data_IF_079360868888
#
_entry.id   IF_079360868888
#
_cell.length_a   1.000
_cell.length_b   1.000
_cell.length_c   1.000
_cell.angle_alpha   90.00
_cell.angle_beta   90.00
_cell.angle_gamma   90.00
#
_symmetry.space_group_name_H-M   'P 1'
#
loop_
_entity.id
_entity.type
_entity.pdbx_description
1 polymer ?
#
# COMPACT_ATOMS: atom_id res chain seq x y z
N UNK A 1 -12.68 10.15 -10.21
CA UNK A 1 -11.53 10.65 -9.99
C UNK A 1 -10.61 9.49 -9.42
N UNK A 2 -9.96 9.21 -9.92
CA UNK A 2 -8.65 8.46 -9.95
C UNK A 2 -8.45 7.93 -8.41
N UNK A 3 -8.93 6.83 -8.08
CA UNK A 3 -8.59 6.40 -6.52
C UNK A 3 -6.92 5.58 -6.25
N UNK A 4 -5.94 6.42 -5.78
CA UNK A 4 -4.92 5.48 -5.12
C UNK A 4 -4.98 5.22 -3.69
N UNK A 5 -4.79 3.96 -3.72
CA UNK A 5 -4.71 3.62 -1.98
C UNK A 5 -3.27 2.44 -1.57
N UNK A 6 -2.72 3.47 -0.44
CA UNK A 6 -1.10 2.56 -0.27
C UNK A 6 -1.24 1.99 0.36
N UNK A 7 -1.48 0.98 1.25
CA UNK A 7 -1.48 -0.24 1.77
C UNK A 7 0.35 -0.12 2.76
N UNK A 8 0.82 0.12 3.53
CA UNK A 8 1.89 0.53 4.00
C UNK A 8 1.89 0.46 5.53
N UNK A 9 3.12 0.25 6.28
CA UNK A 9 3.86 0.20 7.20
C UNK A 9 4.79 1.65 7.71
N UNK A 10 5.10 2.54 8.72
CA UNK A 10 5.55 3.58 8.89
C UNK A 10 7.35 3.39 8.66
N UNK A 11 7.40 2.12 9.19
CA UNK A 11 9.08 1.35 8.95
C UNK A 11 9.55 1.15 7.87
N UNK A 12 8.57 0.51 6.84
CA UNK A 12 9.21 -0.18 5.65
C UNK A 12 10.18 0.49 5.02
N UNK A 13 10.86 0.25 5.03
CA UNK A 13 11.98 1.04 4.04
C UNK A 13 11.19 0.84 2.01
N UNK A 14 10.54 -0.31 1.68
CA UNK A 14 10.15 -0.58 0.78
C UNK A 14 9.31 0.16 0.72
N UNK A 15 7.75 0.65 1.33
CA UNK A 15 6.87 1.79 1.31
C UNK A 15 7.60 3.33 1.37
N UNK A 16 8.66 3.52 1.54
CA UNK A 16 9.15 4.98 1.72
C UNK A 16 9.72 5.03 0.21
N UNK A 17 9.91 4.06 -0.98
CA UNK A 17 10.59 3.92 -2.31
C UNK A 17 9.05 4.40 -2.70
N UNK A 18 8.42 3.64 -2.17
CA UNK A 18 6.61 4.22 -3.50
C UNK A 18 6.22 5.52 -2.90
N UNK A 19 5.85 5.52 -1.77
CA UNK A 19 5.72 7.30 -1.08
C UNK A 19 6.83 8.25 -1.56
N UNK A 20 7.89 8.15 -1.52
CA UNK A 20 8.66 8.91 -2.56
C UNK A 20 8.22 8.84 -3.95
N UNK A 21 8.12 7.73 -5.03
CA UNK A 21 7.73 7.52 -6.02
C UNK A 21 6.08 8.42 -6.22
N UNK A 22 5.34 8.56 -5.86
CA UNK A 22 4.29 8.88 -5.52
C UNK A 22 4.10 10.57 -5.09
N UNK A 23 5.09 10.84 -4.31
CA UNK A 23 5.19 12.57 -3.79
C UNK A 23 5.60 13.24 -5.22
N UNK A 24 6.71 12.73 -5.91
CA UNK A 24 7.41 13.34 -7.24
C UNK A 24 6.71 13.10 -7.94
N UNK A 25 5.50 12.14 -8.59
CA UNK A 25 5.11 12.37 -9.46
C UNK A 25 3.43 13.13 -9.29
N UNK A 26 3.17 14.39 -7.75
CA UNK A 26 1.84 14.76 -7.32
C UNK A 26 1.04 13.79 -7.79
N UNK A 27 1.08 12.31 -7.06
CA UNK A 27 -0.61 11.83 -7.41
C UNK A 27 -0.48 11.72 -5.82
N UNK A 28 -1.95 12.12 -5.68
CA UNK A 28 -2.73 12.31 -4.11
C UNK A 28 -2.97 10.92 -3.87
N UNK A 29 -3.14 10.19 -2.69
CA UNK A 29 -3.03 8.40 -2.32
C UNK A 29 -3.76 8.55 -0.86
N UNK A 30 -4.39 7.62 -0.81
CA UNK A 30 -4.66 7.14 0.68
C UNK A 30 -3.90 6.48 1.18
N UNK A 31 -3.67 7.18 2.56
CA UNK A 31 -2.12 5.75 3.50
C UNK A 31 -2.98 5.06 4.10
N UNK A 32 -2.72 4.06 4.10
CA UNK A 32 -3.59 2.70 5.16
C UNK A 32 -2.26 1.76 5.91
N UNK A 33 -2.17 2.23 7.27
CA UNK A 33 -0.90 1.52 7.82
C UNK A 33 -1.76 0.32 8.37
N UNK A 34 -0.85 -0.54 7.87
CA UNK A 34 -1.28 -2.39 8.47
C UNK A 34 -0.33 -2.75 9.30
N UNK A 35 -0.76 -3.54 10.21
CA UNK A 35 -0.07 -4.28 10.85
C UNK A 35 0.17 -5.38 10.99
N UNK A 36 1.24 -6.04 9.96
CA UNK A 36 2.02 -6.94 9.36
C UNK A 36 2.66 -8.17 10.02
N UNK A 37 2.64 -7.50 11.63
CA UNK A 37 3.27 -8.15 12.88
C UNK A 37 2.31 -9.27 13.35
N UNK A 38 1.18 -8.58 13.76
CA UNK A 38 0.49 -9.18 14.98
C UNK A 38 -1.06 -9.37 14.14
N UNK A 39 -1.65 -9.05 13.02
CA UNK A 39 -2.79 -9.12 12.32
C UNK A 39 -3.13 -8.33 10.95
N UNK A 40 -2.81 -9.57 10.23
CA UNK A 40 -3.10 -8.53 8.35
C UNK A 40 -4.38 -8.03 8.46
N UNK A 41 -4.51 -7.35 7.34
CA UNK A 41 -5.97 -6.97 6.91
C UNK A 41 -6.36 -7.72 6.27
N UNK A 42 -7.89 -8.16 6.09
CA UNK A 42 -8.70 -8.90 4.98
C UNK A 42 -7.64 -8.39 3.68
N UNK A 43 -8.13 -6.69 3.63
CA UNK A 43 -8.02 -6.20 2.34
C UNK A 43 -6.35 -6.54 1.77
N UNK A 44 -5.15 -6.36 2.67
CA UNK A 44 -4.12 -6.60 2.44
C UNK A 44 -3.67 -7.92 1.95
N UNK A 45 -5.04 -9.22 2.39
CA UNK A 45 -4.97 -10.35 2.23
C UNK A 45 -5.51 -11.03 0.88
N UNK A 46 -6.19 -9.91 0.43
CA UNK A 46 -7.09 -9.89 -0.81
C UNK A 46 -6.61 -9.51 -1.89
N UNK A 47 -5.35 -8.19 -1.79
CA UNK A 47 -4.79 -7.95 -2.63
C UNK A 47 -3.25 -8.01 -2.70
N UNK A 48 -3.15 -8.87 -2.07
CA UNK A 48 -1.95 -9.49 -2.16
C UNK A 48 -1.43 -11.24 -1.92
N UNK A 49 -2.94 -12.02 -2.21
CA UNK A 49 -3.01 -13.10 -1.87
C UNK A 49 -1.41 -14.24 -1.36
N UNK A 50 -0.30 -14.11 -2.43
CA UNK A 50 0.59 -14.85 -2.89
C UNK A 50 1.26 -14.29 -1.63
N UNK A 51 2.24 -13.71 -1.60
CA UNK A 51 3.08 -12.79 -0.74
C UNK A 51 2.34 -12.65 0.74
N UNK A 52 1.08 -11.90 0.81
CA UNK A 52 0.92 -11.11 1.96
C UNK A 52 1.83 -10.15 2.62
N UNK A 53 2.25 -9.62 1.84
CA UNK A 53 3.19 -8.19 2.23
C UNK A 53 3.22 -6.71 1.38
N UNK A 54 3.50 -5.62 2.54
CA UNK A 54 3.39 -4.56 1.89
C UNK A 54 4.74 -4.30 1.14
N UNK A 55 5.05 -3.24 0.10
CA UNK A 55 3.64 -2.16 -0.13
C UNK A 55 3.05 -3.34 -0.66
N UNK A 56 1.68 -2.54 -0.69
CA UNK A 56 0.35 -2.77 -2.13
C UNK A 56 0.14 -1.19 -2.55
N UNK A 57 0.12 -0.94 -3.38
CA UNK A 57 -0.90 0.01 -4.49
C UNK A 57 -1.52 -0.41 -4.79
N UNK A 58 -3.10 0.19 -4.56
CA UNK A 58 -4.28 -0.17 -5.10
C UNK A 58 -4.60 0.80 -5.93
N UNK A 59 -5.10 0.80 -7.07
CA UNK A 59 -5.24 1.66 -8.09
C UNK A 59 -6.77 1.50 -8.81
N UNK A 60 -7.59 2.46 -8.56
CA UNK A 60 -9.19 1.82 -8.69
C UNK A 60 -9.21 0.42 -8.32
N UNK A 61 -9.13 0.06 -7.31
CA UNK A 61 -9.75 -1.55 -6.66
C UNK A 61 -8.14 -2.14 -6.81
N UNK A 62 -7.86 -2.17 -8.07
CA UNK A 62 -6.46 -3.13 -8.45
C UNK A 62 -5.36 -3.12 -8.36
N UNK A 63 -5.01 -3.94 -7.27
CA UNK A 63 -3.28 -4.26 -6.82
C UNK A 63 -2.33 -3.87 -8.16
N UNK A 64 -1.52 -3.45 -7.94
CA UNK A 64 -0.41 -2.76 -8.74
C UNK A 64 1.07 -3.51 -8.09
#
# INVERSE_FOLDING_TARGET
MEEVKLLSMWVSPFDMRLQIGLEEKGIKYEYQEENVAVNKSDLLLRMNPVYKKIPVLIHNGKPI
#
